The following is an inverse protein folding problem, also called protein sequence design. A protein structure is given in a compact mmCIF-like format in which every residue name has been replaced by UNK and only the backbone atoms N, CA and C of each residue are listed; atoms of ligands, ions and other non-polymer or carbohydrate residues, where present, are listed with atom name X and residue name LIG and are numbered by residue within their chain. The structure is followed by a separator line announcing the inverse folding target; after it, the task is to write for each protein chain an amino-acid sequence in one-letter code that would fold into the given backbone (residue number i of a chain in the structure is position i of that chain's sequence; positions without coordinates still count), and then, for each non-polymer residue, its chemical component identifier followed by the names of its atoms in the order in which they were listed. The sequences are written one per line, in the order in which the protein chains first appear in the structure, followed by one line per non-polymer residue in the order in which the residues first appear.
data_IF_188122623791
#
_entry.id   IF_188122623791
#
_cell.length_a   1.000
_cell.length_b   1.000
_cell.length_c   1.000
_cell.angle_alpha   90.00
_cell.angle_beta   90.00
_cell.angle_gamma   90.00
#
_symmetry.space_group_name_H-M   'P 1'
#
loop_
_entity.id
_entity.type
_entity.pdbx_description
1 polymer ?
#
# COMPACT_ATOMS: atom_id res chain seq x y z
N UNK A 1 0.44 -33.10 13.31
CA UNK A 1 1.21 -32.05 12.69
C UNK A 1 0.23 -32.13 11.68
N UNK A 2 -0.95 -30.96 11.35
CA UNK A 2 -1.62 -30.61 10.67
C UNK A 2 -1.25 -29.71 9.89
N UNK A 3 -0.48 -29.50 8.95
CA UNK A 3 0.40 -28.97 7.56
C UNK A 3 -0.44 -27.92 7.07
N UNK A 4 -0.96 -26.64 7.82
CA UNK A 4 -1.74 -25.48 7.72
C UNK A 4 -1.79 -25.31 6.02
N UNK A 5 -2.78 -26.20 5.53
CA UNK A 5 -3.14 -25.80 3.63
C UNK A 5 -3.13 -24.01 3.67
N UNK A 6 -2.51 -23.55 2.81
CA UNK A 6 -2.89 -22.69 2.11
C UNK A 6 -1.70 -21.08 2.64
N UNK A 7 -0.02 -21.45 2.29
CA UNK A 7 0.54 -20.43 2.35
C UNK A 7 1.57 -20.44 1.11
N UNK A 8 1.27 -19.48 0.36
CA UNK A 8 2.32 -19.56 -1.25
C UNK A 8 3.53 -19.88 -0.77
N UNK A 9 4.43 -20.44 -1.69
CA UNK A 9 5.71 -20.94 -1.46
C UNK A 9 6.71 -19.69 -2.22
N UNK A 10 7.80 -19.34 -1.69
CA UNK A 10 8.97 -18.30 -2.53
C UNK A 10 9.03 -18.37 -3.80
N UNK A 11 8.53 -19.59 -4.23
CA UNK A 11 8.78 -19.68 -5.85
C UNK A 11 7.34 -19.38 -6.44
N UNK A 12 6.24 -19.20 -5.64
CA UNK A 12 5.19 -18.38 -5.78
C UNK A 12 5.44 -17.44 -6.37
N UNK A 13 5.80 -16.90 -5.13
CA UNK A 13 6.06 -15.01 -4.89
C UNK A 13 7.03 -14.66 -6.46
N UNK A 14 7.95 -15.25 -6.18
CA UNK A 14 8.47 -15.21 -7.56
C UNK A 14 8.16 -15.34 -8.81
N UNK A 15 7.11 -15.80 -9.31
CA UNK A 15 6.12 -15.64 -10.01
C UNK A 15 5.13 -14.56 -10.12
N UNK A 16 5.13 -14.37 -9.01
CA UNK A 16 4.18 -12.86 -8.94
C UNK A 16 4.61 -11.99 -9.26
N UNK A 17 5.62 -11.65 -8.70
CA UNK A 17 6.61 -10.48 -8.98
C UNK A 17 6.97 -10.07 -10.16
N UNK A 18 6.91 -11.37 -11.22
CA UNK A 18 7.17 -11.13 -12.35
C UNK A 18 6.16 -10.53 -13.34
N UNK A 19 4.92 -11.70 -13.09
CA UNK A 19 4.05 -11.12 -13.43
C UNK A 19 3.12 -9.69 -13.53
N UNK A 20 3.32 -9.41 -12.00
CA UNK A 20 2.96 -7.83 -11.47
C UNK A 20 4.09 -6.90 -12.26
N UNK A 21 5.41 -6.92 -12.26
CA UNK A 21 6.37 -6.21 -13.02
C UNK A 21 5.93 -6.41 -14.21
N UNK A 22 5.43 -7.08 -15.31
CA UNK A 22 5.40 -7.47 -16.62
C UNK A 22 4.04 -6.48 -17.19
N UNK A 23 2.87 -6.42 -15.97
CA UNK A 23 1.59 -5.96 -16.21
C UNK A 23 2.03 -4.18 -16.11
N UNK A 24 2.52 -3.90 -14.62
CA UNK A 24 2.38 -2.34 -14.55
C UNK A 24 3.34 -1.89 -15.46
N UNK A 25 4.67 -2.43 -16.68
CA UNK A 25 5.59 -2.09 -17.61
C UNK A 25 4.65 -1.91 -18.78
N UNK A 26 3.59 -2.75 -18.71
CA UNK A 26 2.62 -2.57 -19.75
C UNK A 26 1.89 -1.30 -20.15
N UNK A 27 1.61 -0.18 -18.70
CA UNK A 27 1.07 1.39 -18.52
C UNK A 27 2.04 1.82 -18.77
N UNK A 28 3.39 1.98 -19.53
CA UNK A 28 4.81 2.84 -19.39
C UNK A 28 5.25 2.84 -17.81
N UNK A 29 4.96 1.99 -16.72
CA UNK A 29 5.59 2.19 -15.40
C UNK A 29 6.96 1.14 -15.41
N UNK A 30 8.17 1.95 -14.56
CA UNK A 30 8.97 1.29 -14.74
C UNK A 30 9.11 0.63 -13.17
N UNK A 31 9.35 -0.61 -12.91
CA UNK A 31 9.97 -1.14 -11.93
C UNK A 31 11.14 -2.02 -11.71
N UNK A 32 12.09 -1.21 -10.27
CA UNK A 32 13.22 -1.59 -10.27
C UNK A 32 13.25 -2.16 -8.79
N UNK A 33 14.90 -2.70 -9.03
CA UNK A 33 15.07 -2.62 -7.49
C UNK A 33 16.13 -2.22 -6.96
N UNK A 34 15.80 -1.02 -5.30
CA UNK A 34 17.42 -0.18 -5.32
C UNK A 34 17.54 -1.07 -3.48
N UNK A 35 18.64 -0.24 -3.12
CA UNK A 35 19.01 -0.22 -1.65
C UNK A 35 18.15 1.32 -1.17
N UNK A 36 17.33 0.76 -0.36
CA UNK A 36 16.95 2.42 0.44
C UNK A 36 16.86 2.57 1.24
N UNK A 37 16.74 3.86 2.15
CA UNK A 37 17.23 3.83 3.45
C UNK A 37 16.11 2.99 4.58
N UNK A 38 16.87 2.34 5.78
CA UNK A 38 15.60 1.87 6.64
C UNK A 38 14.22 2.22 6.88
N UNK A 39 13.60 1.75 6.80
CA UNK A 39 12.01 2.08 7.76
C UNK A 39 11.14 2.79 5.99
N UNK A 40 12.25 2.18 4.67
CA UNK A 40 11.43 2.64 3.48
C UNK A 40 11.94 1.70 2.45
N UNK A 41 10.72 0.50 2.52
CA UNK A 41 10.66 -0.46 1.84
C UNK A 41 10.29 -0.48 0.71
N UNK A 42 9.51 0.96 0.00
CA UNK A 42 9.39 1.19 -1.63
C UNK A 42 9.16 2.57 -1.80
N UNK A 43 9.39 3.38 -2.87
CA UNK A 43 9.50 4.62 -3.52
C UNK A 43 8.99 4.79 -4.69
N UNK A 44 7.94 5.81 -4.77
CA UNK A 44 7.29 6.05 -6.32
C UNK A 44 8.28 7.46 -6.30
N UNK A 45 8.81 7.51 -7.69
CA UNK A 45 9.55 8.59 -8.38
C UNK A 45 9.29 8.51 -9.54
N UNK A 46 8.58 9.43 -10.19
CA UNK A 46 7.81 9.95 -11.19
C UNK A 46 7.45 8.97 -11.72
N UNK A 47 7.96 8.66 -12.85
CA UNK A 47 7.19 7.18 -13.31
C UNK A 47 7.07 6.12 -13.50
N UNK A 48 8.41 5.68 -12.29
CA UNK A 48 9.00 4.58 -11.31
C UNK A 48 8.60 3.94 -10.05
N UNK A 49 8.32 2.68 -9.57
CA UNK A 49 8.30 2.02 -8.77
C UNK A 49 9.59 1.33 -8.24
N UNK A 50 10.51 1.76 -6.74
CA UNK A 50 11.57 1.21 -6.91
C UNK A 50 11.17 0.32 -5.57
N UNK A 51 11.33 -1.14 -5.54
CA UNK A 51 11.16 -1.96 -3.72
C UNK A 51 12.77 -1.93 -3.18
N UNK A 52 12.74 -1.76 -1.92
CA UNK A 52 13.84 -1.99 -1.17
C UNK A 52 14.36 -3.63 -1.35
N UNK A 53 15.71 -3.65 -1.62
CA UNK A 53 16.07 -5.12 -1.84
C UNK A 53 16.25 -5.67 -0.79
N UNK A 54 15.94 -5.30 0.89
CA UNK A 54 16.52 -5.72 2.09
C UNK A 54 14.84 -6.06 2.45
N UNK A 55 13.98 -6.13 2.16
CA UNK A 55 12.70 -6.86 1.88
C UNK A 55 12.21 -7.98 1.27
N UNK A 56 11.50 -8.88 2.08
CA UNK A 56 11.32 -10.12 0.73
C UNK A 56 9.87 -10.36 0.13
N UNK A 57 10.41 -11.05 -0.94
CA UNK A 57 9.58 -10.91 -2.02
C UNK A 57 8.15 -10.33 -2.28
N UNK A 58 7.89 -11.22 -1.33
CA UNK A 58 5.87 -11.34 -0.88
C UNK A 58 5.79 -9.74 -0.78
N UNK A 59 5.97 -9.35 0.46
CA UNK A 59 6.51 -7.59 0.12
C UNK A 59 6.73 -6.59 -0.82
N UNK A 60 7.37 -7.14 -1.57
CA UNK A 60 7.53 -6.48 -2.89
C UNK A 60 6.78 -6.64 -4.02
N UNK A 61 5.72 -7.33 -3.99
CA UNK A 61 4.99 -7.91 -4.11
C UNK A 61 3.60 -6.68 -4.06
N UNK A 62 3.02 -6.62 -2.82
CA UNK A 62 2.45 -5.65 -2.21
C UNK A 62 2.83 -4.56 -2.44
N UNK A 63 4.09 -3.94 -2.10
CA UNK A 63 4.57 -2.72 -2.68
C UNK A 63 4.45 -2.10 -4.05
N UNK A 64 4.38 -3.15 -5.12
CA UNK A 64 4.61 -2.66 -6.47
C UNK A 64 3.16 -2.93 -7.27
N UNK A 65 2.20 -3.70 -6.12
CA UNK A 65 0.54 -3.37 -6.44
C UNK A 65 -0.01 -1.70 -5.69
N UNK A 66 0.46 -1.88 -4.64
CA UNK A 66 0.34 -0.60 -4.26
C UNK A 66 0.56 0.52 -4.75
N UNK A 67 2.04 0.71 -4.80
CA UNK A 67 2.47 1.77 -5.42
C UNK A 67 1.79 1.77 -7.09
N UNK A 68 1.51 1.02 -8.00
CA UNK A 68 0.63 1.25 -9.08
C UNK A 68 -0.85 1.86 -8.88
N UNK A 69 -1.22 1.39 -7.72
CA UNK A 69 -2.64 2.02 -7.38
C UNK A 69 -2.45 3.79 -7.67
N UNK A 70 -1.76 4.10 -6.67
CA UNK A 70 -1.26 4.97 -6.04
C UNK A 70 -1.09 6.03 -7.84
N UNK A 71 -0.28 5.81 -8.33
CA UNK A 71 0.52 5.81 -10.20
C UNK A 71 -0.94 6.08 -10.78
N UNK A 72 -1.81 5.14 -10.71
CA UNK A 72 -3.25 5.09 -11.31
C UNK A 72 -3.94 6.85 -11.08
N UNK A 73 -4.52 6.63 -9.29
CA UNK A 73 -4.64 8.13 -8.86
C UNK A 73 -4.20 9.38 -9.46
N UNK A 74 -3.00 9.41 -9.39
CA UNK A 74 -2.01 10.72 -9.35
C UNK A 74 -2.13 10.69 -11.30
N UNK A 75 -2.13 9.90 -12.23
CA UNK A 75 -2.67 10.02 -13.45
C UNK A 75 -3.40 10.52 -13.99
N UNK A 76 -5.20 10.17 -13.00
CA UNK A 76 -6.65 10.19 -13.25
C UNK A 76 -6.50 11.47 -13.28
N UNK A 77 -5.95 12.01 -11.54
CA UNK A 77 -6.74 13.55 -10.74
C UNK A 77 -5.56 13.99 -9.62
N UNK A 78 -4.38 14.48 -10.91
CA UNK A 78 -3.57 14.79 -10.13
C UNK A 78 -4.22 16.62 -8.59
N UNK A 79 -5.15 16.77 -9.39
CA UNK A 79 -5.65 17.65 -8.74
C UNK A 79 -6.25 17.45 -7.24
N UNK A 80 -7.08 16.83 -7.42
CA UNK A 80 -7.60 15.93 -6.39
C UNK A 80 -6.55 15.54 -5.51
N UNK A 81 -5.80 14.74 -5.80
CA UNK A 81 -4.73 14.58 -4.85
C UNK A 81 -3.94 15.32 -4.44
N UNK A 82 -3.50 16.43 -5.23
CA UNK A 82 -2.32 17.29 -4.30
C UNK A 82 -3.95 18.16 -3.23
N UNK A 83 -4.85 18.22 -3.42
CA UNK A 83 -5.84 19.10 -2.47
C UNK A 83 -6.09 18.13 -1.51
N UNK A 84 -6.27 17.02 -1.09
CA UNK A 84 -6.03 15.81 0.15
C UNK A 84 -4.93 15.84 0.87
N UNK A 85 -3.69 15.81 0.39
CA UNK A 85 -2.12 16.41 0.95
C UNK A 85 -2.50 17.43 1.95
N UNK A 86 -2.95 18.97 1.21
CA UNK A 86 -2.89 19.92 1.34
C UNK A 86 -4.08 20.09 2.44
N UNK A 87 -5.03 19.47 2.58
CA UNK A 87 -6.31 19.41 3.53
C UNK A 87 -5.12 18.60 4.97
N UNK A 88 -4.75 17.71 4.83
CA UNK A 88 -4.11 16.59 5.40
C UNK A 88 -3.19 17.52 6.47
N UNK A 89 -2.08 18.25 5.47
CA UNK A 89 -1.22 19.16 6.34
C UNK A 89 -2.11 20.18 6.95
N UNK A 90 -2.77 21.05 6.26
CA UNK A 90 -3.56 22.25 7.22
C UNK A 90 -4.66 21.63 8.45
N UNK A 91 -4.74 20.67 8.45
CA UNK A 91 -5.85 19.66 9.70
C UNK A 91 -4.75 19.18 10.81
N UNK A 92 -3.67 18.39 10.21
CA UNK A 92 -2.22 18.63 11.83
C UNK A 92 -1.88 20.30 12.06
N UNK A 93 -2.33 21.12 11.23
CA UNK A 93 -1.17 22.35 12.12
C UNK A 93 -2.74 23.07 13.25
N UNK A 94 -4.37 22.41 11.95
CA UNK A 94 -4.79 23.49 13.02
C UNK A 94 -5.21 22.97 14.71
N UNK A 95 -5.23 24.23 15.20
CA UNK A 95 -5.08 23.92 17.00
C UNK A 95 -6.27 23.37 17.28
N UNK A 96 -7.23 24.58 18.60
CA UNK A 96 -8.34 23.90 18.97
C UNK A 96 -9.25 23.23 18.71
N UNK A 97 -9.27 23.04 17.07
CA UNK A 97 -10.11 22.42 16.40
C UNK A 97 -9.62 20.99 15.72
N UNK A 98 -8.27 20.93 16.31
CA UNK A 98 -7.53 19.79 15.55
C UNK A 98 -8.64 18.30 15.64
N UNK A 99 -9.38 17.50 16.13
CA UNK A 99 -9.71 16.31 16.47
C UNK A 99 -11.08 16.49 15.32
N UNK A 100 -11.83 17.35 15.34
CA UNK A 100 -12.82 17.25 14.21
C UNK A 100 -12.33 17.34 13.01
N UNK A 101 -11.57 17.89 12.41
CA UNK A 101 -11.35 17.93 11.22
C UNK A 101 -9.96 17.11 10.73
N UNK A 102 -9.54 16.92 11.77
CA UNK A 102 -8.17 16.01 11.38
C UNK A 102 -9.13 14.64 11.20
N UNK A 103 -9.98 14.40 11.73
CA UNK A 103 -10.73 12.88 11.63
C UNK A 103 -11.37 12.46 10.58
N UNK A 104 -11.77 13.86 9.79
CA UNK A 104 -13.11 14.01 8.69
C UNK A 104 -12.00 13.65 7.70
N UNK A 105 -10.61 14.39 7.66
CA UNK A 105 -9.43 14.15 6.71
C UNK A 105 -9.10 12.94 6.48
N UNK A 106 -8.65 12.77 8.10
CA UNK A 106 -8.40 10.98 7.65
C UNK A 106 -8.81 10.15 7.03
N UNK A 107 -10.36 9.94 7.13
CA UNK A 107 -11.30 9.34 6.74
C UNK A 107 -11.44 9.51 5.19
N UNK A 108 -11.66 10.86 4.70
CA UNK A 108 -11.29 10.44 3.22
C UNK A 108 -9.19 10.06 2.90
N UNK A 109 -8.13 9.99 3.70
CA UNK A 109 -7.16 9.76 3.10
C UNK A 109 -7.46 8.16 3.22
N UNK A 110 -8.11 7.72 4.29
CA UNK A 110 -8.63 6.21 3.82
C UNK A 110 -9.15 5.77 2.62
N UNK A 111 -9.99 6.55 2.14
CA UNK A 111 -10.65 6.05 1.28
C UNK A 111 -9.46 5.99 -0.05
N UNK A 112 -8.66 7.01 0.21
CA UNK A 112 -8.31 7.28 -1.63
C UNK A 112 -7.16 5.91 -1.01
N UNK A 113 -6.10 5.75 0.41
CA UNK A 113 -5.53 4.55 0.18
C UNK A 113 -6.03 3.44 0.42
N UNK A 114 -7.65 2.73 0.23
CA UNK A 114 -7.86 1.78 -0.06
C UNK A 114 -8.29 1.71 -1.77
N UNK A 115 -8.70 3.08 -2.37
CA UNK A 115 -8.80 3.16 -3.90
C UNK A 115 -7.76 2.30 -4.75
N UNK A 116 -6.43 3.25 -4.25
CA UNK A 116 -5.07 2.63 -4.23
C UNK A 116 -4.85 1.15 -4.75
N UNK A 117 -5.57 0.76 -3.05
CA UNK A 117 -4.93 -0.76 -3.10
C UNK A 117 -6.33 -1.55 -3.93
N UNK A 118 -7.57 -1.37 -4.18
CA UNK A 118 -8.36 -1.83 -5.18
C UNK A 118 -8.01 -1.55 -6.94
N UNK A 119 -6.88 -0.67 -7.16
CA UNK A 119 -6.22 -1.02 -8.53
C UNK A 119 -4.99 -1.85 -8.15
N UNK A 120 -4.32 -1.49 -7.10
CA UNK A 120 -3.84 -3.00 -6.83
C UNK A 120 -3.64 -4.21 -7.52
N UNK A 121 -5.11 -4.55 -6.35
CA UNK A 121 -6.16 -6.20 -6.14
C UNK A 121 -6.55 -6.17 -7.88
N UNK A 122 -6.12 -5.42 -8.64
CA UNK A 122 -6.91 -5.77 -10.70
C UNK A 122 -5.60 -6.33 -11.10
N UNK A 123 -3.95 -6.13 -10.27
CA UNK A 123 -2.60 -7.01 -10.75
C UNK A 123 -3.21 -8.39 -10.13
N UNK A 124 -3.62 -8.90 -9.21
CA UNK A 124 -3.61 -10.11 -8.43
C UNK A 124 -4.93 -10.91 -9.19
N UNK A 125 -5.78 -10.61 -10.55
CA UNK A 125 -6.96 -11.46 -10.60
C UNK A 125 -6.39 -12.58 -10.87
N UNK A 126 -5.57 -13.29 -12.19
CA UNK A 126 -4.93 -14.47 -12.16
C UNK A 126 -4.56 -14.78 -10.89
N UNK A 127 -4.42 -14.59 -9.57
CA UNK A 127 -4.02 -14.99 -8.22
C UNK A 127 -4.21 -15.02 -7.00
N UNK A 128 -5.56 -15.42 -6.68
CA UNK A 128 -6.39 -14.85 -5.45
C UNK A 128 -5.94 -15.44 -4.28
N UNK A 129 -5.18 -16.32 -3.90
CA UNK A 129 -4.00 -16.52 -2.57
C UNK A 129 -3.53 -15.56 -2.72
N UNK A 130 -2.64 -14.73 -3.74
CA UNK A 130 -1.69 -13.36 -3.46
C UNK A 130 -2.57 -12.24 -3.61
N UNK A 131 -3.65 -12.17 -3.62
CA UNK A 131 -4.79 -10.98 -3.44
C UNK A 131 -5.15 -11.10 -1.72
N UNK A 132 -5.42 -12.06 -1.73
CA UNK A 132 -5.63 -12.47 -0.24
C UNK A 132 -4.44 -11.92 0.96
N UNK A 133 -3.37 -12.49 0.98
CA UNK A 133 -2.38 -12.27 1.18
C UNK A 133 -2.01 -10.51 0.94
N UNK A 134 -1.98 -9.55 -0.23
CA UNK A 134 -2.24 -8.57 -0.31
C UNK A 134 -2.90 -7.45 -0.06
N UNK A 135 -4.59 -8.29 0.63
CA UNK A 135 -5.78 -7.64 1.17
C UNK A 135 -5.14 -7.48 2.56
N UNK A 136 -4.58 -8.65 2.92
CA UNK A 136 -4.49 -8.70 4.90
C UNK A 136 -3.23 -7.16 5.11
N UNK A 137 -2.39 -7.60 4.30
CA UNK A 137 -0.81 -6.88 4.31
C UNK A 137 -1.43 -5.02 3.86
N UNK A 138 -2.08 -4.86 3.19
CA UNK A 138 -2.66 -3.37 2.61
C UNK A 138 -3.97 -2.57 3.66
N UNK A 139 -4.44 -3.69 4.14
CA UNK A 139 -5.26 -3.50 5.66
C UNK A 139 -4.73 -2.54 6.82
N UNK A 140 -3.40 -3.31 6.99
CA UNK A 140 -2.39 -3.64 8.20
C UNK A 140 -1.72 -1.97 7.82
N UNK A 141 -1.10 -1.76 6.64
CA UNK A 141 -0.62 -0.77 6.14
C UNK A 141 -1.72 0.22 6.84
N UNK A 142 -2.73 0.91 6.40
CA UNK A 142 -3.66 1.86 5.89
C UNK A 142 -3.73 2.15 7.67
N UNK A 143 -4.32 1.15 8.48
CA UNK A 143 -3.91 1.07 9.54
C UNK A 143 -3.22 2.28 10.48
N UNK A 144 -1.98 1.11 10.18
CA UNK A 144 -0.47 1.71 10.77
C UNK A 144 -0.39 2.76 10.10
N UNK A 145 -0.43 3.42 8.70
CA UNK A 145 -0.45 4.95 8.31
C UNK A 145 -1.08 5.81 9.18
N UNK A 146 -2.47 5.24 9.14
CA UNK A 146 -3.75 6.40 9.33
C UNK A 146 -3.34 6.74 11.28
N UNK A 147 -2.60 5.45 11.78
CA UNK A 147 -2.53 5.95 13.01
C UNK A 147 -1.38 7.12 13.62
N UNK A 148 -0.35 7.01 12.36
CA UNK A 148 0.34 7.34 12.79
C UNK A 148 0.03 9.02 12.47
N UNK A 149 -0.70 9.59 11.00
CA UNK A 149 -1.49 10.34 10.69
C UNK A 149 -1.78 11.13 11.83
N UNK A 150 -3.05 10.19 12.58
CA UNK A 150 -3.47 11.06 13.80
C UNK A 150 -2.37 11.28 15.23
N UNK A 151 -0.83 11.63 14.63
CA UNK A 151 -0.36 12.08 16.00
C UNK A 151 -0.24 10.39 16.75
N UNK A 152 -0.55 9.46 16.87
CA UNK A 152 -0.46 7.99 17.72
C UNK A 152 0.69 7.64 17.50
N UNK A 153 1.60 6.95 18.41
CA UNK A 153 3.05 5.75 18.33
C UNK A 153 2.04 4.81 17.68
N UNK A 154 3.25 3.92 16.72
CA UNK A 154 3.48 2.76 16.04
C UNK A 154 4.21 1.95 16.04
N UNK A 155 3.89 0.46 16.93
CA UNK A 155 4.87 -0.24 16.92
C UNK A 155 5.44 -0.41 15.82
N UNK A 156 6.80 -0.94 16.24
CA UNK A 156 7.81 -1.38 14.30
C UNK A 156 6.93 -2.13 13.67
N UNK A 157 6.94 -1.75 12.45
CA UNK A 157 5.98 -2.43 11.54
C UNK A 157 6.27 -4.07 11.81
N UNK A 158 7.32 -4.80 11.60
CA UNK A 158 7.17 -6.18 12.29
C UNK A 158 6.52 -6.83 13.22
N UNK A 159 6.78 -5.96 14.05
CA UNK A 159 5.97 -6.41 15.81
C UNK A 159 4.54 -6.10 15.26
N UNK A 160 4.13 -4.90 14.66
CA UNK A 160 2.64 -4.62 14.52
C UNK A 160 2.03 -5.19 13.49
N UNK A 161 2.08 -5.92 12.44
CA UNK A 161 1.90 -6.60 11.26
C UNK A 161 2.34 -7.97 12.18
N UNK A 162 3.15 -8.94 13.08
CA UNK A 162 2.74 -9.83 13.82
C UNK A 162 1.25 -10.27 14.42
N UNK A 163 1.39 -9.07 14.76
CA UNK A 163 0.44 -9.07 16.17
C UNK A 163 -1.53 -8.39 15.47
N UNK A 164 -1.38 -7.91 14.18
CA UNK A 164 -2.49 -7.80 13.24
C UNK A 164 -2.30 -8.74 12.83
N UNK A 165 -1.56 -10.44 12.37
CA UNK A 165 -2.01 -11.61 11.64
C UNK A 165 -2.72 -12.58 12.86
N UNK A 166 -2.11 -12.19 13.96
CA UNK A 166 -2.97 -13.18 15.32
C UNK A 166 -4.29 -12.47 15.39
N UNK A 167 -4.30 -11.33 15.27
CA UNK A 167 -5.99 -10.86 16.10
C UNK A 167 -6.60 -11.34 14.36
N UNK A 168 -6.45 -11.80 12.93
CA UNK A 168 -6.86 -11.34 12.07
C UNK A 168 -7.11 -13.58 11.96
N UNK A 169 -6.46 -14.52 12.35
CA UNK A 169 -6.58 -15.70 12.68
C UNK A 169 -7.36 -16.10 14.05
N UNK A 170 -7.14 -15.07 14.71
CA UNK A 170 -8.33 -15.58 15.98
C UNK A 170 -9.70 -15.18 15.93
N UNK A 171 -9.83 -14.45 14.56
CA UNK A 171 -11.29 -14.09 14.15
C UNK A 171 -12.15 -12.65 15.18
N UNK A 172 -10.50 -11.76 15.99
CA UNK A 172 -10.93 -10.48 16.09
C UNK A 172 -11.06 -9.69 15.47
N UNK A 173 -9.96 -9.76 13.89
CA UNK A 173 -10.16 -8.88 12.56
C UNK A 173 -11.16 -9.61 11.79
N UNK A 174 -11.82 -8.91 11.31
CA UNK A 174 -12.66 -9.22 10.08
C UNK A 174 -11.78 -8.59 8.54
N UNK A 175 -11.06 -9.23 7.80
CA UNK A 175 -10.76 -8.53 6.54
C UNK A 175 -11.50 -8.86 5.59
N UNK A 176 -12.01 -7.59 4.96
CA UNK A 176 -12.88 -7.43 3.89
C UNK A 176 -11.49 -7.42 2.54
N UNK A 177 -11.12 -8.64 1.71
CA UNK A 177 -10.73 -8.27 0.51
C UNK A 177 -11.05 -7.38 -0.03
N UNK A 178 -9.65 -6.72 -0.65
CA UNK A 178 -10.16 -5.46 -2.07
C UNK A 178 -10.58 -6.33 -2.90
N UNK A 179 -11.79 -5.89 -3.71
CA UNK A 179 -12.09 -6.11 -4.65
C UNK A 179 -11.76 -5.60 -5.97
N UNK A 180 -10.87 -6.10 -7.15
CA UNK A 180 -10.43 -5.52 -8.24
C UNK A 180 -11.25 -4.42 -8.63
N UNK A 181 -11.12 -3.26 -8.87
CA UNK A 181 -11.43 -2.07 -9.87
C UNK A 181 -10.76 -2.30 -10.88
N UNK A 182 -11.73 -1.67 -11.94
CA UNK A 182 -11.50 -1.58 -13.61
C UNK A 182 -10.24 -0.23 -13.84
N UNK A 183 -9.13 -0.70 -14.18
CA UNK A 183 -7.96 0.42 -14.33
C UNK A 183 -8.79 1.45 -15.39
N UNK A 184 -9.11 2.74 -15.34
CA UNK A 184 -9.56 3.71 -16.04
C UNK A 184 -8.12 3.46 -16.98
N UNK A 185 -8.94 3.91 -18.30
CA UNK A 185 -7.56 4.41 -19.34
C UNK A 185 -6.76 6.08 -18.68
N UNK A 186 -5.67 5.53 -18.34
CA UNK A 186 -4.47 6.97 -18.32
C UNK A 186 -3.09 6.98 -18.62
N UNK A 187 -2.77 8.18 -18.77
CA UNK A 187 -1.42 8.02 -18.86
C UNK A 187 -0.44 8.65 -17.85
N UNK A 188 0.48 7.92 -17.11
CA UNK A 188 1.02 7.68 -16.26
C UNK A 188 2.11 9.52 -16.38
N UNK A 189 1.77 9.85 -15.22
CA UNK A 189 2.26 11.71 -14.70
C UNK A 189 3.52 11.29 -14.26
N UNK A 190 4.46 12.42 -14.01
CA UNK A 190 5.46 12.34 -12.80
C UNK A 190 4.96 12.39 -12.04
N UNK A 191 4.73 11.76 -10.81
CA UNK A 191 4.08 11.75 -9.48
C UNK A 191 5.68 11.94 -8.81
N UNK A 192 5.18 13.19 -8.01
CA UNK A 192 6.40 13.81 -6.54
C UNK A 192 6.74 12.46 -6.33
N UNK A 193 8.51 12.46 -5.50
CA UNK A 193 8.83 11.32 -5.11
C UNK A 193 7.62 10.91 -3.59
N UNK A 194 7.40 9.85 -3.39
CA UNK A 194 6.72 9.37 -2.28
C UNK A 194 7.60 8.62 -1.73
N UNK A 195 7.93 8.32 -0.77
CA UNK A 195 8.19 7.17 0.10
C UNK A 195 7.40 6.28 0.79
N UNK A 196 7.24 5.02 0.50
CA UNK A 196 6.31 4.36 1.81
C UNK A 196 6.74 4.26 2.68
N UNK A 197 6.58 4.67 4.10
CA UNK A 197 7.05 4.60 5.41
C UNK A 197 6.49 3.94 6.22
N UNK A 198 7.84 2.73 6.97
CA UNK A 198 7.30 2.04 8.13
C UNK A 198 8.00 2.21 9.22
N UNK A 199 7.47 2.22 10.46
CA UNK A 199 8.39 2.15 11.70
C UNK A 199 9.31 1.21 11.85
N UNK A 200 10.56 1.44 12.11
CA UNK A 200 11.45 0.20 12.09
C UNK A 200 12.35 0.90 13.88
N UNK A 201 13.04 -0.20 14.34
CA UNK A 201 13.55 -0.35 15.57
C UNK A 201 14.58 0.25 16.03
#
# INVERSE_FOLDING_TARGET
MIESPDSMTMSDWERVIRSLKQQVRQYGINVSEAVLPAGVPGRIRGRSIQTNKCVNVEMQCHLVAHCFGHIVQWSVDEQAIRNLYSELRAAKLSGSQRNERLHQVLMKFRLYEEEASEYGASLYQAEPDALRGFSIFARADIESHLTLLAGKDVAPWDSYFAAWLTKVENGEIQIALFRPKVIPAFQPVEVPEIDVIQVVE
#
